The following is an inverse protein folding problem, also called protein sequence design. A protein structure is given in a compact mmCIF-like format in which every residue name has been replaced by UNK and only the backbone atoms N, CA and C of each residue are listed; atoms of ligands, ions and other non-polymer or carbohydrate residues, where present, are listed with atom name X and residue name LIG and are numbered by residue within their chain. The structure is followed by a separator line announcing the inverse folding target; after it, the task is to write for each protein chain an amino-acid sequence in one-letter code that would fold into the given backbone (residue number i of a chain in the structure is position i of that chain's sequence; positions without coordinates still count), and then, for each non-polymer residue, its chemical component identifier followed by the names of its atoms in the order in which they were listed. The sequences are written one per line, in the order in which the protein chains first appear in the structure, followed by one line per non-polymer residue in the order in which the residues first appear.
data_IF_247062471246
#
_entry.id   IF_247062471246
#
_cell.length_a   1.000
_cell.length_b   1.000
_cell.length_c   1.000
_cell.angle_alpha   90.00
_cell.angle_beta   90.00
_cell.angle_gamma   90.00
#
_symmetry.space_group_name_H-M   'P 1'
#
loop_
_entity.id
_entity.type
_entity.pdbx_description
1 polymer ?
#
# COMPACT_ATOMS: atom_id res chain seq x y z
N UNK A 1 -8.53 -34.26 -20.36
CA UNK A 1 -9.34 -32.68 -20.86
C UNK A 1 -8.68 -31.52 -19.52
N UNK A 2 -7.50 -31.49 -19.63
CA UNK A 2 -7.32 -30.46 -18.11
C UNK A 2 -7.47 -29.07 -18.43
N UNK A 3 -8.43 -28.46 -17.60
CA UNK A 3 -9.08 -27.61 -17.51
C UNK A 3 -7.75 -26.64 -16.76
N UNK A 4 -7.07 -25.78 -17.57
CA UNK A 4 -5.85 -24.60 -16.48
C UNK A 4 -6.94 -24.26 -15.52
N UNK A 5 -6.26 -23.77 -14.71
CA UNK A 5 -7.06 -23.16 -13.89
C UNK A 5 -6.14 -21.89 -14.00
N UNK A 6 -6.54 -20.87 -14.54
CA UNK A 6 -6.09 -19.68 -14.68
C UNK A 6 -5.60 -18.85 -13.31
N UNK A 7 -5.37 -18.97 -13.00
CA UNK A 7 -4.49 -18.57 -11.58
C UNK A 7 -4.34 -17.07 -11.78
N UNK A 8 -5.12 -15.83 -11.41
CA UNK A 8 -4.69 -14.93 -12.17
C UNK A 8 -2.85 -14.41 -11.43
N UNK A 9 -2.96 -13.62 -12.76
CA UNK A 9 -1.24 -13.04 -12.28
C UNK A 9 -1.56 -12.22 -11.48
N UNK A 10 -0.44 -12.39 -10.40
CA UNK A 10 -0.59 -11.83 -9.05
C UNK A 10 -0.09 -10.20 -9.68
N UNK A 11 -1.02 -8.85 -9.65
CA UNK A 11 -0.53 -7.47 -9.72
C UNK A 11 0.70 -7.31 -8.70
N UNK A 12 1.27 -6.30 -9.18
CA UNK A 12 2.14 -5.56 -8.43
C UNK A 12 1.70 -5.02 -7.23
N UNK A 13 0.42 -4.51 -7.14
CA UNK A 13 -0.39 -3.60 -6.23
C UNK A 13 -1.38 -4.49 -5.53
N UNK A 14 -1.01 -5.98 -5.47
CA UNK A 14 -2.34 -6.54 -4.92
C UNK A 14 -2.60 -6.23 -3.31
N UNK A 15 -1.02 -6.04 -3.02
CA UNK A 15 -1.01 -5.24 -1.43
C UNK A 15 -2.37 -4.52 -0.69
N UNK A 16 -2.54 -3.74 -1.92
CA UNK A 16 -3.75 -2.82 -1.58
C UNK A 16 -5.19 -3.30 -1.55
N UNK A 17 -5.24 -3.94 -1.84
CA UNK A 17 -6.34 -4.72 -1.95
C UNK A 17 -7.69 -4.59 -0.77
N UNK A 18 -8.74 -3.75 -0.96
CA UNK A 18 -9.18 -3.66 0.63
C UNK A 18 -9.48 -2.51 1.39
N UNK A 19 -8.05 -1.64 0.83
CA UNK A 19 -7.89 -0.41 1.72
C UNK A 19 -8.70 1.02 2.01
N UNK A 20 -9.87 1.12 1.12
CA UNK A 20 -10.13 2.32 1.13
C UNK A 20 -9.94 3.37 0.33
N UNK A 21 -9.91 4.77 0.78
CA UNK A 21 -10.00 5.91 -0.30
C UNK A 21 -7.92 6.06 -0.02
N UNK A 22 -7.27 5.68 1.02
CA UNK A 22 -5.62 5.69 0.56
C UNK A 22 -5.67 5.03 0.19
N UNK A 23 -5.78 3.40 0.04
CA UNK A 23 -5.42 2.54 -0.98
C UNK A 23 -5.66 3.15 -2.54
N UNK A 24 -6.49 3.51 -2.70
CA UNK A 24 -6.58 4.60 -4.29
C UNK A 24 -5.54 5.31 -4.54
N UNK A 25 -5.26 6.34 -3.24
CA UNK A 25 -4.00 7.31 -3.79
C UNK A 25 -2.94 6.89 -3.43
N UNK A 26 -2.59 5.63 -2.37
CA UNK A 26 -1.46 5.19 -2.47
C UNK A 26 -0.99 4.43 -4.23
N UNK A 27 -2.34 3.77 -4.97
CA UNK A 27 -2.21 3.03 -6.09
C UNK A 27 -1.73 4.28 -7.22
N UNK A 28 -2.53 5.30 -7.02
CA UNK A 28 -2.94 6.38 -8.04
C UNK A 28 -1.16 7.20 -7.80
N UNK A 29 -0.39 7.19 -6.83
CA UNK A 29 0.45 8.14 -6.60
C UNK A 29 1.95 7.74 -7.41
N UNK A 30 2.60 8.65 -8.06
CA UNK A 30 3.89 8.61 -8.91
C UNK A 30 5.18 8.15 -7.64
N UNK A 31 5.35 7.15 -7.28
CA UNK A 31 5.87 6.98 -6.13
C UNK A 31 7.70 6.80 -6.73
N UNK A 32 7.34 6.68 -8.04
CA UNK A 32 9.09 7.10 -8.46
C UNK A 32 9.80 8.05 -8.70
N UNK A 33 8.70 9.25 -7.98
CA UNK A 33 9.37 10.83 -7.57
C UNK A 33 9.84 10.93 -6.42
N UNK A 34 9.58 9.36 -5.23
CA UNK A 34 9.59 9.83 -3.71
C UNK A 34 11.11 8.74 -3.85
N UNK A 35 11.65 8.86 -2.43
CA UNK A 35 12.91 8.43 -2.31
C UNK A 35 12.31 6.33 -1.76
N UNK A 36 11.52 5.93 -1.81
CA UNK A 36 10.58 4.92 -1.67
C UNK A 36 11.17 4.27 -3.60
N UNK A 37 10.78 4.99 -3.99
CA UNK A 37 10.55 4.18 -5.51
C UNK A 37 9.99 4.20 -6.02
N UNK A 38 9.95 3.36 -7.12
CA UNK A 38 8.72 2.96 -7.73
C UNK A 38 7.80 1.76 -7.15
N UNK A 39 6.16 1.80 -6.84
CA UNK A 39 5.52 0.86 -5.71
C UNK A 39 5.79 -1.08 -6.54
N UNK A 40 6.23 -1.34 -7.46
CA UNK A 40 6.90 -2.11 -8.02
C UNK A 40 7.99 -2.78 -7.69
N UNK A 41 8.89 -2.05 -7.10
CA UNK A 41 10.17 -1.86 -6.38
C UNK A 41 10.39 -2.09 -4.67
N UNK A 42 9.11 -1.82 -4.48
CA UNK A 42 8.85 -1.70 -2.93
C UNK A 42 9.25 -3.31 -2.62
N UNK A 43 10.20 -3.44 -1.27
CA UNK A 43 10.22 -4.46 -0.50
C UNK A 43 9.23 -5.25 -0.06
N UNK A 44 8.89 -6.68 -0.10
CA UNK A 44 8.01 -7.50 0.48
C UNK A 44 7.49 -6.53 1.36
N UNK A 45 8.40 -6.89 2.44
CA UNK A 45 7.89 -6.31 4.19
C UNK A 45 7.34 -5.11 4.02
N UNK A 46 7.58 -4.29 3.59
CA UNK A 46 7.27 -3.13 3.49
C UNK A 46 5.54 -3.56 2.73
N UNK A 47 5.51 -3.67 1.46
CA UNK A 47 4.19 -4.19 1.19
C UNK A 47 2.88 -4.64 2.27
N UNK A 48 3.72 -5.82 2.86
CA UNK A 48 2.72 -6.41 3.81
C UNK A 48 2.64 -5.58 5.30
N UNK A 49 3.31 -4.65 5.60
CA UNK A 49 3.15 -3.74 6.39
C UNK A 49 2.22 -2.62 5.84
N UNK A 50 2.10 -2.29 4.98
CA UNK A 50 1.01 -1.50 4.16
C UNK A 50 -0.11 -1.78 4.10
N UNK A 51 -0.29 -3.26 3.69
CA UNK A 51 -1.64 -3.87 4.08
C UNK A 51 -2.01 -4.45 5.20
N UNK A 52 -1.34 -4.47 6.36
CA UNK A 52 -1.64 -4.20 7.43
C UNK A 52 -2.61 -3.02 8.26
N UNK A 53 -1.32 -2.13 7.58
CA UNK A 53 -1.86 -0.68 8.01
C UNK A 53 -3.55 -0.01 7.18
N UNK A 54 -3.34 -0.69 6.03
CA UNK A 54 -4.97 -0.46 5.53
C UNK A 54 -6.23 -1.37 5.90
N UNK A 55 -5.85 -2.41 6.11
CA UNK A 55 -6.73 -2.79 6.90
C UNK A 55 -7.35 -3.06 8.36
N UNK A 56 -6.56 -1.79 8.59
CA UNK A 56 -6.98 -1.39 10.14
C UNK A 56 -7.71 -0.44 10.13
N UNK A 57 -8.87 -0.53 11.50
CA UNK A 57 -9.98 0.23 11.68
C UNK A 57 -9.36 1.70 12.56
N UNK A 58 -8.61 1.68 13.58
CA UNK A 58 -6.99 2.67 14.05
C UNK A 58 -6.66 3.03 12.86
N UNK A 59 -6.23 4.64 13.26
CA UNK A 59 -5.82 5.15 12.75
C UNK A 59 -3.95 4.92 12.67
N UNK A 60 -3.42 4.73 11.26
CA UNK A 60 -1.87 3.93 11.64
C UNK A 60 -1.03 5.06 10.90
N UNK A 61 0.10 5.49 11.14
CA UNK A 61 1.07 5.93 10.28
C UNK A 61 2.35 5.39 9.93
N UNK A 62 2.50 4.58 9.43
CA UNK A 62 3.90 4.12 8.68
C UNK A 62 4.72 4.79 8.21
N UNK A 63 6.16 4.88 9.27
CA UNK A 63 7.23 5.79 8.88
C UNK A 63 8.42 4.70 8.20
N UNK A 64 9.21 4.63 6.72
CA UNK A 64 9.90 4.19 6.13
C UNK A 64 11.17 4.74 5.76
N UNK A 65 11.62 3.62 6.06
CA UNK A 65 13.55 4.16 5.72
C UNK A 65 14.37 5.16 6.32
N UNK A 66 15.44 5.53 5.83
CA UNK A 66 16.12 6.70 6.07
C UNK A 66 15.81 8.27 5.57
N UNK A 67 14.82 8.36 5.02
CA UNK A 67 13.99 9.36 4.25
C UNK A 67 12.74 9.62 4.91
N UNK A 68 12.61 8.84 6.09
CA UNK A 68 11.28 8.81 6.53
C UNK A 68 9.65 8.84 5.82
N UNK A 69 9.74 8.10 4.64
CA UNK A 69 8.50 8.21 4.14
C UNK A 69 7.43 7.88 5.03
N UNK A 70 5.92 8.79 4.60
CA UNK A 70 5.20 8.45 5.46
C UNK A 70 3.78 7.79 4.56
N UNK A 71 3.71 7.05 5.07
CA UNK A 71 2.09 6.04 4.26
C UNK A 71 1.27 5.59 5.81
N UNK A 72 0.12 5.96 5.40
CA UNK A 72 -1.13 5.91 6.31
C UNK A 72 -2.20 5.69 5.70
N UNK A 73 -3.42 5.08 6.72
CA UNK A 73 -4.83 4.69 6.36
C UNK A 73 -5.68 5.80 6.71
N UNK A 74 -6.58 5.67 5.98
CA UNK A 74 -7.98 6.67 6.22
C UNK A 74 -8.44 7.23 7.75
N UNK A 75 -7.85 6.06 8.64
CA UNK A 75 -7.71 6.55 9.95
C UNK A 75 -6.97 7.90 10.75
N UNK A 76 -5.88 7.20 10.06
CA UNK A 76 -5.02 8.63 10.48
C UNK A 76 -4.70 10.04 9.50
N UNK A 77 -5.77 10.22 8.45
CA UNK A 77 -6.19 10.83 7.28
C UNK A 77 -7.10 12.02 8.89
N UNK A 78 -8.18 11.28 8.88
CA UNK A 78 -9.09 12.10 10.13
C UNK A 78 -8.78 12.33 11.52
N UNK A 79 -7.92 11.74 11.96
CA UNK A 79 -7.47 12.01 13.02
C UNK A 79 -6.82 13.63 12.59
N UNK A 80 -5.83 13.84 11.68
CA UNK A 80 -5.11 14.77 11.07
C UNK A 80 -6.22 16.10 10.81
N UNK A 81 -7.24 15.47 10.64
CA UNK A 81 -8.54 16.79 9.99
C UNK A 81 -8.38 17.20 8.72
N UNK A 82 -8.13 16.33 8.17
CA UNK A 82 -7.57 16.40 6.34
C UNK A 82 -8.87 15.72 5.68
#
# INVERSE_FOLDING_TARGET
MNKRIDVPAFRNSDFLSGGGEMAELIAASDWSKTPLGPIESWPQSLRTTVSLCLASNFPINIIWGPHYNQIYNDGYRVMCGA
#
